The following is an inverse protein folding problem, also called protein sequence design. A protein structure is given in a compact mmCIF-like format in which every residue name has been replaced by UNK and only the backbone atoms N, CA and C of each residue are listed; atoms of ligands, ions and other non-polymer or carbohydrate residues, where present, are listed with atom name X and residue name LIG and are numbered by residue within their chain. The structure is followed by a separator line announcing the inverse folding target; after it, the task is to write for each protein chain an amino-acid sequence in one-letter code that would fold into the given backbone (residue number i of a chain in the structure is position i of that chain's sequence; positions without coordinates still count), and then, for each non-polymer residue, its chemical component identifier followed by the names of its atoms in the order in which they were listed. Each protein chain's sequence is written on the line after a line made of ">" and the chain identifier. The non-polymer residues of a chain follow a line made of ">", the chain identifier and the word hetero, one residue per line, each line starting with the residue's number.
data_IF_343271713940
#
_entry.id   IF_343271713940
#
_cell.length_a   1.000
_cell.length_b   1.000
_cell.length_c   1.000
_cell.angle_alpha   90.00
_cell.angle_beta   90.00
_cell.angle_gamma   90.00
#
_symmetry.space_group_name_H-M   'P 1'
#
loop_
_entity.id
_entity.type
_entity.pdbx_description
1 polymer ?
#
# COMPACT_ATOMS: atom_id res chain seq x y z
N UNK A 1 -23.03 20.38 -13.64
CA UNK A 1 -23.86 19.17 -12.17
C UNK A 1 -23.61 17.38 -12.34
N UNK A 2 -23.27 17.23 -13.85
CA UNK A 2 -22.86 15.85 -13.76
C UNK A 2 -21.78 15.40 -13.67
N UNK A 3 -20.56 16.41 -13.31
CA UNK A 3 -19.03 15.86 -12.64
C UNK A 3 -19.18 15.75 -11.09
N UNK A 4 -20.12 16.78 -10.60
CA UNK A 4 -20.61 16.48 -8.94
C UNK A 4 -21.15 15.50 -8.86
N UNK A 5 -22.00 14.60 -9.45
CA UNK A 5 -22.90 13.46 -9.32
C UNK A 5 -21.58 12.39 -9.56
N UNK A 6 -21.42 12.58 -10.46
CA UNK A 6 -20.23 11.24 -10.65
C UNK A 6 -19.27 10.91 -9.14
N UNK A 7 -18.59 12.33 -8.91
CA UNK A 7 -17.61 12.29 -7.93
C UNK A 7 -17.99 11.86 -6.67
N UNK A 8 -19.59 12.28 -6.73
CA UNK A 8 -20.52 11.86 -5.14
C UNK A 8 -20.71 10.16 -5.22
N UNK A 9 -20.75 9.71 -6.36
CA UNK A 9 -20.76 8.28 -6.85
C UNK A 9 -19.12 7.57 -6.92
N UNK A 10 -18.56 8.20 -7.36
CA UNK A 10 -16.97 7.43 -7.18
C UNK A 10 -16.45 7.60 -5.20
N UNK A 11 -17.69 8.65 -4.36
CA UNK A 11 -17.61 8.32 -2.90
C UNK A 11 -16.40 9.10 -2.97
N UNK A 12 -15.50 10.40 -3.35
CA UNK A 12 -15.03 11.24 -4.00
C UNK A 12 -15.27 12.38 -2.71
N UNK A 13 -16.62 12.58 -3.47
CA UNK A 13 -16.91 14.00 -2.92
C UNK A 13 -18.98 13.58 -2.19
N UNK A 14 -18.64 13.14 -0.89
CA UNK A 14 -19.87 12.83 -0.12
C UNK A 14 -19.97 13.71 1.47
N UNK A 15 -21.17 13.94 1.22
CA UNK A 15 -22.13 14.49 2.88
C UNK A 15 -21.85 13.01 3.67
N UNK A 16 -21.25 13.99 5.06
CA UNK A 16 -20.75 12.74 6.18
C UNK A 16 -22.11 12.43 6.63
N UNK A 17 -22.76 11.80 6.11
CA UNK A 17 -23.75 10.64 6.88
C UNK A 17 -23.89 9.35 7.32
N UNK A 18 -23.74 9.34 8.84
CA UNK A 18 -23.24 8.26 9.42
C UNK A 18 -24.34 6.97 9.25
N UNK A 19 -25.70 7.57 8.77
CA UNK A 19 -26.59 6.50 8.72
C UNK A 19 -26.80 6.02 7.40
N UNK A 20 -26.22 6.74 6.35
CA UNK A 20 -26.39 6.05 4.58
C UNK A 20 -25.73 4.52 4.40
N UNK A 21 -26.56 3.56 3.82
CA UNK A 21 -25.94 2.54 3.78
C UNK A 21 -24.85 2.90 2.32
N UNK A 22 -23.76 2.17 2.96
CA UNK A 22 -22.25 2.08 2.79
C UNK A 22 -21.25 2.95 2.96
N UNK A 23 -21.88 3.88 4.18
CA UNK A 23 -20.77 5.02 4.49
C UNK A 23 -19.72 4.20 5.33
N UNK A 24 -18.58 4.18 4.99
CA UNK A 24 -17.04 3.80 5.68
C UNK A 24 -16.53 5.02 6.48
N UNK A 25 -16.56 5.41 7.75
CA UNK A 25 -16.11 6.10 8.17
C UNK A 25 -14.18 6.23 8.00
N UNK A 26 -13.88 7.34 7.10
CA UNK A 26 -12.60 7.00 6.98
C UNK A 26 -11.97 7.64 8.43
N UNK A 27 -11.56 7.15 9.30
CA UNK A 27 -11.24 7.84 10.56
C UNK A 27 -9.94 8.21 10.54
N UNK A 28 -9.93 9.21 9.56
CA UNK A 28 -8.21 9.74 9.05
C UNK A 28 -7.19 9.99 9.97
N UNK A 29 -7.58 10.38 11.12
CA UNK A 29 -6.58 10.64 12.72
C UNK A 29 -6.32 9.50 13.04
N UNK A 30 -6.75 8.53 13.29
CA UNK A 30 -6.22 7.04 13.96
C UNK A 30 -6.13 6.45 12.40
N UNK A 31 -5.74 6.67 11.08
CA UNK A 31 -5.07 6.06 10.35
C UNK A 31 -3.60 6.49 9.92
N UNK A 32 -3.39 8.02 9.97
CA UNK A 32 -2.52 8.71 9.98
C UNK A 32 -1.73 8.22 10.56
N UNK A 33 -2.02 7.98 12.27
CA UNK A 33 -1.45 7.86 13.11
C UNK A 33 -1.01 6.36 13.72
N UNK A 34 -1.68 5.35 12.81
CA UNK A 34 -1.07 4.02 13.34
C UNK A 34 -0.30 3.99 12.02
N UNK A 35 -0.48 4.32 11.29
CA UNK A 35 0.60 4.29 9.87
C UNK A 35 1.20 5.06 9.67
N UNK A 36 1.90 6.09 10.46
CA UNK A 36 2.57 6.87 10.47
C UNK A 36 2.98 7.86 9.12
N UNK A 37 1.58 8.07 8.72
CA UNK A 37 1.52 8.57 7.41
C UNK A 37 2.81 9.81 6.73
N UNK A 38 2.28 10.46 7.55
CA UNK A 38 3.27 11.81 7.86
C UNK A 38 4.44 12.18 8.84
N UNK A 39 5.68 12.10 8.25
CA UNK A 39 6.99 12.46 8.82
C UNK A 39 6.90 13.86 9.40
N UNK A 40 6.95 13.96 10.38
CA UNK A 40 6.96 15.52 11.32
C UNK A 40 8.16 16.19 11.08
N UNK A 41 9.32 14.97 10.99
CA UNK A 41 10.87 15.60 11.66
C UNK A 41 11.64 15.89 10.33
N UNK A 42 10.84 15.99 8.53
CA UNK A 42 11.12 16.47 8.03
C UNK A 42 11.76 15.46 7.00
N UNK A 43 11.91 15.29 5.71
CA UNK A 43 12.57 14.36 4.75
C UNK A 43 13.85 15.03 4.07
N UNK A 44 14.91 14.09 4.04
CA UNK A 44 15.90 13.85 3.48
C UNK A 44 16.15 13.68 2.52
N UNK A 45 15.71 14.39 1.24
CA UNK A 45 15.79 13.93 -0.67
C UNK A 45 17.05 13.21 -0.55
N UNK A 46 18.44 13.78 -0.19
CA UNK A 46 19.74 12.91 -0.42
C UNK A 46 20.26 11.60 -0.34
N UNK A 47 19.51 11.23 0.89
CA UNK A 47 19.51 10.10 1.54
C UNK A 47 18.25 10.05 2.11
N UNK A 48 17.10 9.09 1.21
CA UNK A 48 15.85 9.14 1.85
C UNK A 48 15.95 8.14 3.02
N UNK A 49 15.10 8.02 4.03
CA UNK A 49 15.35 6.86 5.02
C UNK A 49 13.85 6.42 5.17
N UNK A 50 12.68 7.11 4.70
CA UNK A 50 11.32 5.96 4.47
C UNK A 50 11.03 6.92 2.89
N UNK A 51 10.00 5.86 3.19
CA UNK A 51 8.69 6.40 1.28
C UNK A 51 8.08 7.38 1.09
N UNK A 52 8.15 8.48 2.49
CA UNK A 52 7.54 9.50 2.82
C UNK A 52 7.93 10.55 1.76
N UNK A 53 9.27 10.56 1.31
CA UNK A 53 9.75 11.11 0.38
C UNK A 53 9.35 11.35 -0.82
N UNK A 54 8.16 10.82 -1.58
CA UNK A 54 7.55 10.77 -2.71
C UNK A 54 7.05 11.92 -2.84
N UNK A 55 6.64 12.48 -1.64
CA UNK A 55 5.41 13.36 -1.79
C UNK A 55 5.41 14.53 -0.50
N UNK A 56 7.59 14.57 0.20
CA UNK A 56 7.95 15.78 0.70
C UNK A 56 6.98 15.28 2.46
N UNK A 57 7.30 14.18 2.70
CA UNK A 57 6.61 13.78 4.05
C UNK A 57 5.73 13.10 4.31
N UNK A 58 4.73 13.07 3.32
CA UNK A 58 3.55 12.06 3.05
C UNK A 58 3.78 10.64 2.71
N UNK A 59 3.19 9.38 2.79
CA UNK A 59 3.57 8.23 2.61
C UNK A 59 2.59 7.81 2.06
N UNK A 60 2.30 7.42 1.13
CA UNK A 60 1.19 6.80 0.00
C UNK A 60 0.37 5.91 0.74
N UNK A 61 -0.56 6.02 1.24
CA UNK A 61 -1.28 4.51 2.20
C UNK A 61 -1.28 3.26 1.74
N UNK A 62 -1.16 3.24 0.18
CA UNK A 62 -1.51 2.03 -0.77
C UNK A 62 0.23 1.28 -0.27
N UNK A 63 1.51 2.19 -0.46
CA UNK A 63 2.55 1.65 -0.17
C UNK A 63 2.70 1.39 1.12
N UNK A 64 2.65 2.57 1.92
CA UNK A 64 2.61 2.33 2.99
C UNK A 64 2.00 0.70 4.10
N UNK A 65 1.14 0.42 3.12
CA UNK A 65 0.16 -1.07 4.05
C UNK A 65 1.14 -1.77 3.48
N UNK A 66 2.18 -2.09 1.95
CA UNK A 66 2.91 -2.86 1.50
C UNK A 66 3.99 -3.01 2.17
N UNK A 67 4.54 -2.19 3.01
CA UNK A 67 5.68 -2.45 3.67
C UNK A 67 5.08 -2.67 5.02
N UNK A 68 3.90 -2.21 5.38
CA UNK A 68 3.53 -3.01 7.12
C UNK A 68 3.41 -4.33 6.89
N UNK A 69 2.72 -5.08 5.48
CA UNK A 69 2.63 -6.51 5.69
C UNK A 69 4.22 -7.15 5.53
N UNK A 70 5.46 -6.53 5.10
CA UNK A 70 6.42 -6.95 4.84
C UNK A 70 7.32 -7.27 6.04
N UNK A 71 7.13 -5.93 7.21
CA UNK A 71 7.85 -5.84 8.18
C UNK A 71 7.02 -6.74 8.86
N UNK A 72 6.00 -7.20 8.81
CA UNK A 72 5.52 -7.98 9.58
C UNK A 72 5.42 -9.07 9.49
N UNK A 73 5.96 -9.57 8.19
CA UNK A 73 6.02 -10.77 7.56
C UNK A 73 4.60 -11.53 7.72
N UNK A 74 3.82 -11.08 7.53
CA UNK A 74 2.32 -11.38 6.85
C UNK A 74 1.10 -10.31 6.99
N UNK A 75 0.54 -10.59 6.44
CA UNK A 75 -1.15 -9.72 6.56
C UNK A 75 -1.91 -10.10 8.07
N UNK A 76 -2.10 -11.63 8.67
CA UNK A 76 -2.52 -11.77 9.77
C UNK A 76 -1.83 -11.12 10.76
N UNK A 77 -1.21 -10.93 11.11
CA UNK A 77 -0.64 -9.30 12.35
C UNK A 77 -1.38 -8.05 11.95
N UNK A 78 -1.44 -7.52 10.55
CA UNK A 78 -1.26 -5.98 10.18
C UNK A 78 -3.46 -6.36 10.28
N UNK A 79 -3.92 -7.08 10.74
CA UNK A 79 -5.51 -7.73 10.01
C UNK A 79 -6.15 -5.74 11.30
N UNK A 80 -5.62 -5.70 12.17
CA UNK A 80 -6.48 -4.69 12.45
C UNK A 80 -5.95 -3.27 11.58
N UNK A 81 -4.97 -3.21 11.60
CA UNK A 81 -4.44 -2.08 10.98
C UNK A 81 -5.31 -2.02 9.47
N UNK A 82 -5.47 -3.31 8.79
CA UNK A 82 -6.25 -3.31 7.62
C UNK A 82 -7.84 -3.13 7.83
N UNK A 83 -8.41 -3.19 8.73
CA UNK A 83 -9.73 -3.03 9.46
C UNK A 83 -9.82 -1.76 9.46
N UNK A 84 -9.38 -0.61 9.89
CA UNK A 84 -9.13 0.75 9.63
C UNK A 84 -9.67 1.58 7.90
N UNK A 85 -8.77 0.41 7.11
CA UNK A 85 -8.79 1.29 5.76
C UNK A 85 -10.32 0.51 4.63
N UNK A 86 -10.83 -0.34 5.57
CA UNK A 86 -12.29 -0.60 4.84
C UNK A 86 -11.76 -1.89 4.46
N UNK A 87 -10.63 -2.93 4.37
CA UNK A 87 -10.39 -4.29 4.34
C UNK A 87 -10.74 -5.12 5.27
N UNK A 88 -12.43 -5.52 5.21
CA UNK A 88 -12.72 -6.53 5.74
C UNK A 88 -12.64 -8.04 5.49
N UNK A 89 -12.61 -8.94 6.51
CA UNK A 89 -12.04 -10.37 6.36
C UNK A 89 -12.67 -10.56 5.62
N UNK A 90 -13.79 -10.42 4.71
CA UNK A 90 -14.79 -10.93 3.20
C UNK A 90 -13.92 -10.81 2.33
N UNK A 91 -13.03 -9.90 2.42
CA UNK A 91 -12.04 -9.66 0.92
C UNK A 91 -10.96 -9.74 1.28
N UNK A 92 -10.22 -10.13 2.31
CA UNK A 92 -8.96 -10.47 2.72
C UNK A 92 -8.82 -11.71 2.93
N UNK A 93 -8.64 -12.30 1.38
CA UNK A 93 -7.96 -14.10 1.31
C UNK A 93 -6.89 -14.50 1.81
N UNK A 94 -6.17 -15.25 2.88
CA UNK A 94 -4.95 -15.20 3.77
C UNK A 94 -4.78 -16.89 2.86
N UNK A 95 -3.55 -16.92 2.27
CA UNK A 95 -3.76 -18.41 1.84
C UNK A 95 -2.47 -18.92 2.55
N UNK A 96 -3.09 -20.38 3.22
CA UNK A 96 -2.53 -21.09 4.64
C UNK A 96 -0.77 -21.25 4.20
N UNK A 97 -0.67 -20.77 2.87
CA UNK A 97 1.53 -20.49 2.53
C UNK A 97 1.77 -19.55 3.32
N UNK A 98 0.85 -18.82 3.67
CA UNK A 98 1.91 -17.26 3.98
C UNK A 98 2.96 -16.85 4.81
N UNK A 99 2.91 -17.97 6.13
CA UNK A 99 3.90 -18.08 7.06
C UNK A 99 5.14 -19.01 6.24
N UNK A 100 4.46 -19.74 5.70
CA UNK A 100 5.80 -20.34 4.72
C UNK A 100 6.74 -19.43 3.57
N UNK A 101 5.45 -18.51 2.69
CA UNK A 101 6.52 -17.89 2.03
C UNK A 101 7.19 -17.00 2.76
N UNK A 102 7.34 -15.98 3.81
CA UNK A 102 7.63 -15.19 4.45
C UNK A 102 8.65 -16.09 5.12
N UNK A 103 8.80 -17.47 6.00
CA UNK A 103 10.08 -18.04 6.77
C UNK A 103 10.44 -18.95 5.45
N UNK A 104 10.23 -19.05 4.31
CA UNK A 104 11.11 -20.20 4.01
C UNK A 104 12.49 -19.57 3.63
N UNK A 105 13.45 -19.92 4.20
CA UNK A 105 14.95 -20.47 4.27
C UNK A 105 14.87 -21.18 3.14
N UNK A 106 15.46 -20.88 1.56
CA UNK A 106 15.95 -21.51 0.90
C UNK A 106 16.41 -22.74 1.15
N UNK A 107 15.96 -24.19 0.65
CA UNK A 107 17.04 -25.20 0.71
C UNK A 107 18.14 -25.24 0.79
N UNK A 108 19.08 -25.63 1.28
CA UNK A 108 20.41 -25.68 0.67
C UNK A 108 20.97 -26.89 -0.06
N UNK A 109 20.48 -26.77 -1.10
CA UNK A 109 21.02 -27.72 -2.16
C UNK A 109 22.27 -26.92 -3.06
N UNK A 110 23.37 -27.87 -2.63
CA UNK A 110 24.22 -27.79 -3.39
C UNK A 110 24.99 -26.41 -3.29
N UNK A 111 25.49 -26.30 -2.09
CA UNK A 111 27.10 -25.44 -1.47
C UNK A 111 27.15 -24.09 -2.15
N UNK A 112 26.17 -23.29 -2.59
CA UNK A 112 26.05 -21.72 -2.89
C UNK A 112 25.16 -21.21 -2.34
N UNK A 113 25.13 -20.38 -1.24
CA UNK A 113 24.06 -19.79 -0.79
C UNK A 113 23.60 -19.03 -1.66
N UNK A 114 22.40 -19.69 -2.23
CA UNK A 114 21.45 -18.42 -3.15
C UNK A 114 20.33 -18.18 -2.57
N UNK A 115 20.89 -17.18 -2.31
CA UNK A 115 19.67 -15.75 -2.07
C UNK A 115 18.27 -15.61 -3.11
N UNK A 116 17.61 -16.92 -2.89
CA UNK A 116 16.53 -16.55 -4.15
C UNK A 116 15.65 -15.19 -3.83
N UNK A 117 15.68 -14.36 -4.59
CA UNK A 117 14.93 -13.14 -4.33
C UNK A 117 13.21 -13.62 -3.89
N UNK A 118 12.68 -12.86 -3.28
CA UNK A 118 11.22 -13.67 -2.82
C UNK A 118 10.31 -12.41 -3.98
N UNK A 119 9.47 -12.97 -4.90
CA UNK A 119 8.98 -12.13 -6.23
C UNK A 119 7.62 -11.99 -5.64
N UNK A 120 7.21 -10.58 -5.46
CA UNK A 120 6.03 -10.55 -5.37
C UNK A 120 5.05 -9.63 -6.32
N UNK A 121 4.52 -9.88 -6.79
CA UNK A 121 3.60 -9.26 -7.58
C UNK A 121 2.19 -8.47 -6.84
N UNK A 122 2.66 -7.10 -7.37
CA UNK A 122 1.28 -6.11 -6.91
C UNK A 122 0.79 -5.73 -8.00
N UNK A 123 -0.73 -5.83 -7.73
CA UNK A 123 -1.55 -5.41 -9.08
C UNK A 123 -2.39 -4.43 -8.50
N UNK A 124 -2.50 -2.85 -9.23
CA UNK A 124 -3.56 -1.79 -8.96
C UNK A 124 -4.28 -1.91 -9.82
N UNK A 125 -5.37 -2.01 -9.03
CA UNK A 125 -7.12 -1.84 -9.84
C UNK A 125 -6.95 -0.75 -9.78
N UNK A 126 -7.64 -0.06 -10.52
CA UNK A 126 -7.90 1.22 -11.59
C UNK A 126 -6.56 2.69 -11.10
N UNK A 127 -5.61 1.89 -11.21
CA UNK A 127 -4.47 3.17 -11.60
C UNK A 127 -3.70 2.87 -10.49
N UNK A 128 -2.26 3.51 -10.87
CA UNK A 128 -0.95 3.66 -10.30
C UNK A 128 -0.18 4.93 -10.76
N UNK A 129 -0.16 5.35 -9.50
CA UNK A 129 0.72 6.77 -10.02
C UNK A 129 2.59 6.77 -10.27
N UNK A 130 3.28 7.86 -10.06
CA UNK A 130 4.42 7.80 -10.67
C UNK A 130 4.84 7.78 -8.97
N UNK A 131 4.52 8.22 -8.24
CA UNK A 131 4.87 8.15 -7.13
C UNK A 131 5.00 6.90 -6.30
N UNK A 132 3.93 6.27 -6.59
CA UNK A 132 3.69 5.04 -6.09
C UNK A 132 4.76 4.59 -6.76
N UNK A 133 5.05 3.89 -8.24
CA UNK A 133 6.11 3.34 -8.63
C UNK A 133 7.35 3.79 -7.59
N UNK A 134 7.56 5.40 -7.47
CA UNK A 134 8.94 5.01 -7.10
C UNK A 134 9.44 5.18 -5.99
N UNK A 135 8.00 4.71 -4.74
CA UNK A 135 7.81 4.61 -3.27
C UNK A 135 8.53 3.17 -3.29
N UNK A 136 7.48 2.17 -4.09
CA UNK A 136 7.75 0.85 -4.45
C UNK A 136 9.14 0.14 -4.84
N UNK A 137 9.79 0.93 -5.67
CA UNK A 137 11.40 0.86 -6.23
C UNK A 137 12.21 1.30 -4.66
N UNK A 138 11.81 2.19 -4.04
CA UNK A 138 12.36 2.31 -3.09
C UNK A 138 12.45 1.54 -1.93
N UNK A 139 11.71 1.00 -1.54
CA UNK A 139 11.16 0.06 -1.03
C UNK A 139 11.90 -1.33 -0.97
N UNK A 140 12.06 -1.41 -2.48
CA UNK A 140 12.57 -2.57 -3.09
C UNK A 140 14.49 -2.54 -2.73
N UNK A 141 14.53 -1.63 -2.67
CA UNK A 141 16.13 -1.31 -2.18
C UNK A 141 16.18 -1.78 -0.75
N UNK A 142 15.40 -0.99 0.24
CA UNK A 142 15.90 -0.94 1.06
C UNK A 142 15.58 -2.90 1.94
N UNK A 143 14.85 -3.44 0.89
CA UNK A 143 14.83 -5.22 1.00
C UNK A 143 15.01 -5.77 0.20
N UNK A 144 16.47 -6.03 -0.26
CA UNK A 144 17.51 -6.47 -1.56
C UNK A 144 17.15 -8.25 -1.67
N UNK A 145 16.40 -8.65 -0.47
CA UNK A 145 15.65 -10.34 -0.46
C UNK A 145 14.09 -10.28 -1.08
N UNK A 146 13.33 -8.88 -1.63
CA UNK A 146 12.25 -9.06 -2.26
C UNK A 146 12.54 -8.53 -3.45
N UNK A 147 11.73 -8.80 -4.54
CA UNK A 147 11.57 -8.18 -5.70
C UNK A 147 9.91 -7.95 -5.91
N UNK A 148 9.67 -6.55 -6.44
CA UNK A 148 8.59 -6.05 -6.26
C UNK A 148 8.06 -6.28 -8.32
N UNK A 149 7.06 -6.78 -8.57
CA UNK A 149 6.76 -6.43 -9.90
C UNK A 149 5.16 -6.00 -9.88
N UNK A 150 5.30 -4.74 -10.25
CA UNK A 150 3.93 -3.84 -10.13
C UNK A 150 3.33 -4.13 -11.23
N UNK A 151 1.96 -4.49 -11.40
CA UNK A 151 1.13 -4.57 -12.67
C UNK A 151 -0.24 -3.51 -12.14
N UNK A 152 -0.69 -2.90 -13.21
CA UNK A 152 -1.70 -1.89 -13.32
C UNK A 152 -2.38 -1.79 -14.68
N UNK A 153 -3.43 -1.79 -14.30
CA UNK A 153 -4.82 -1.14 -15.15
C UNK A 153 -4.49 -0.23 -16.03
N UNK A 154 -3.98 0.97 -15.15
CA UNK A 154 -3.87 1.90 -15.81
C UNK A 154 -2.31 2.81 -15.32
N UNK A 155 -2.04 3.94 -16.04
CA UNK A 155 -0.56 4.79 -14.88
C UNK A 155 -1.58 6.33 -14.92
N UNK A 156 -1.97 6.56 -13.86
CA UNK A 156 -3.05 7.62 -13.39
C UNK A 156 -2.69 9.05 -12.87
N UNK A 157 -2.80 10.17 -12.93
CA UNK A 157 -2.59 11.60 -12.00
C UNK A 157 -3.85 12.03 -11.37
N UNK A 158 -3.75 12.92 -10.57
CA UNK A 158 -5.17 13.56 -10.07
C UNK A 158 -5.93 14.07 -11.20
N UNK A 159 -5.70 14.83 -12.00
CA UNK A 159 -6.28 15.40 -13.23
C UNK A 159 -6.74 14.22 -14.40
N UNK A 160 -5.95 13.37 -14.51
CA UNK A 160 -6.54 12.19 -15.51
C UNK A 160 -7.76 10.99 -14.57
N UNK A 161 -7.51 11.43 -13.16
CA UNK A 161 -8.69 10.53 -12.76
C UNK A 161 -9.36 11.30 -12.20
N UNK A 162 -9.82 11.92 -12.19
CA UNK A 162 -11.07 13.01 -12.40
C UNK A 162 -11.83 13.41 -13.79
N UNK A 163 -11.03 13.18 -14.66
CA UNK A 163 -11.52 13.49 -16.20
C UNK A 163 -11.94 12.25 -16.54
N UNK A 164 -12.01 11.27 -15.91
CA UNK A 164 -12.34 9.99 -16.65
C UNK A 164 -13.82 9.69 -15.85
#
# INVERSE_FOLDING_TARGET
>A
MITLMNLQEAGLFKMKDKKAPGYFDWNWTKIKDQLNLVNADGVNFMSPSDISYVYNGYSPISVKIIEQIIDAKGITPIKNLLKLVGLTEDKLRIPQGESQFFNSQAPNTNGRPGFRKKKILVYFIGGITYAEIAALRFLMNLNPMIKFIIATTSIINGDSAVAQ
#
